data_IF_173190439696
#
_entry.id   IF_173190439696
#
_cell.length_a   1.000
_cell.length_b   1.000
_cell.length_c   1.000
_cell.angle_alpha   90.00
_cell.angle_beta   90.00
_cell.angle_gamma   90.00
#
_symmetry.space_group_name_H-M   'P 1'
#
loop_
_entity.id
_entity.type
_entity.pdbx_description
1 polymer ?
#
# COMPACT_ATOMS: atom_id res chain seq x y z
N UNK A 1 -44.61 4.92 -6.18
CA UNK A 1 -44.08 6.42 -7.30
C UNK A 1 -42.92 5.36 -8.42
N UNK A 2 -43.68 5.34 -9.68
CA UNK A 2 -42.81 4.81 -10.11
C UNK A 2 -42.68 6.15 -11.45
N UNK A 3 -41.60 5.41 -11.96
CA UNK A 3 -40.57 6.47 -12.80
C UNK A 3 -40.79 6.38 -14.21
N UNK A 4 -41.61 7.32 -14.76
CA UNK A 4 -42.23 7.39 -16.07
C UNK A 4 -40.69 7.43 -16.90
N UNK A 5 -40.18 6.66 -17.28
CA UNK A 5 -39.66 6.52 -18.22
C UNK A 5 -40.06 5.77 -19.59
N UNK A 6 -40.33 6.98 -20.16
CA UNK A 6 -41.45 6.78 -21.75
C UNK A 6 -40.70 5.22 -22.63
N UNK A 7 -41.58 4.44 -22.95
CA UNK A 7 -41.33 3.20 -23.82
C UNK A 7 -40.90 3.22 -24.62
N UNK A 8 -40.79 4.12 -25.78
CA UNK A 8 -40.39 4.31 -27.32
C UNK A 8 -39.07 5.08 -27.35
N UNK A 9 -38.18 4.75 -26.07
CA UNK A 9 -36.51 4.76 -26.72
C UNK A 9 -35.97 3.86 -25.99
N UNK A 10 -36.25 2.77 -26.28
CA UNK A 10 -35.10 1.51 -25.70
C UNK A 10 -34.34 1.15 -26.57
N UNK A 11 -33.39 1.94 -25.67
CA UNK A 11 -32.29 1.17 -26.50
C UNK A 11 -31.80 -0.30 -25.49
N UNK A 12 -31.98 -1.34 -26.75
CA UNK A 12 -31.74 -2.38 -26.24
C UNK A 12 -30.06 -3.03 -25.50
N UNK A 13 -30.56 -3.52 -24.54
CA UNK A 13 -29.29 -3.77 -23.98
C UNK A 13 -28.69 -2.93 -22.27
N UNK A 14 -29.85 -2.26 -22.16
CA UNK A 14 -29.89 -1.09 -21.11
C UNK A 14 -30.59 -1.03 -19.92
N UNK A 15 -31.22 -1.83 -20.48
CA UNK A 15 -32.79 -2.23 -19.13
C UNK A 15 -32.77 -3.80 -18.62
N UNK A 16 -33.36 -3.74 -17.65
CA UNK A 16 -33.17 -5.31 -17.25
C UNK A 16 -34.17 -6.55 -17.78
N UNK A 17 -35.32 -6.68 -18.50
CA UNK A 17 -36.20 -7.15 -19.19
C UNK A 17 -34.92 -7.73 -21.05
N UNK A 18 -34.14 -6.36 -21.08
CA UNK A 18 -33.29 -7.41 -22.16
C UNK A 18 -31.68 -8.18 -21.86
N UNK A 19 -31.43 -7.72 -20.64
CA UNK A 19 -30.23 -8.10 -19.94
C UNK A 19 -29.98 -8.80 -18.77
N UNK A 20 -31.00 -8.87 -18.24
CA UNK A 20 -31.48 -10.10 -16.92
C UNK A 20 -31.13 -9.17 -15.77
N UNK A 21 -30.10 -7.78 -16.22
CA UNK A 21 -29.72 -7.50 -14.81
C UNK A 21 -30.46 -5.89 -14.05
N UNK A 22 -30.44 -6.22 -12.99
CA UNK A 22 -31.21 -4.88 -12.58
C UNK A 22 -30.22 -3.90 -12.62
N UNK A 23 -30.75 -2.73 -12.21
CA UNK A 23 -30.28 -1.18 -12.41
C UNK A 23 -28.91 -1.14 -11.57
N UNK A 24 -28.90 -1.53 -10.32
CA UNK A 24 -27.78 -1.86 -9.25
C UNK A 24 -26.78 -2.50 -9.09
N UNK A 25 -26.69 -3.50 -10.66
CA UNK A 25 -25.88 -4.44 -11.13
C UNK A 25 -25.65 -3.92 -12.53
N UNK A 26 -26.06 -2.57 -13.21
CA UNK A 26 -26.29 -2.05 -14.13
C UNK A 26 -24.80 -2.70 -15.42
N UNK A 27 -23.67 -2.29 -14.25
CA UNK A 27 -22.47 -2.45 -14.96
C UNK A 27 -22.06 -3.69 -15.31
N UNK A 28 -22.89 -4.71 -14.28
CA UNK A 28 -22.87 -6.61 -15.33
C UNK A 28 -23.28 -6.38 -16.89
N UNK A 29 -24.03 -5.45 -16.85
CA UNK A 29 -24.42 -5.57 -18.91
C UNK A 29 -23.37 -5.37 -19.99
N UNK A 30 -22.11 -4.56 -19.56
CA UNK A 30 -20.92 -4.49 -19.97
C UNK A 30 -20.03 -5.56 -20.38
N UNK A 31 -20.26 -6.97 -19.63
CA UNK A 31 -19.86 -8.23 -19.69
C UNK A 31 -19.07 -8.32 -21.25
N UNK A 32 -19.78 -8.09 -21.94
CA UNK A 32 -19.86 -8.75 -23.14
C UNK A 32 -19.46 -7.49 -24.24
N UNK A 33 -19.97 -6.01 -24.00
CA UNK A 33 -19.27 -5.02 -24.82
C UNK A 33 -18.17 -4.43 -24.58
N UNK A 34 -17.08 -5.08 -25.43
CA UNK A 34 -15.79 -4.59 -25.04
C UNK A 34 -15.31 -3.05 -24.81
N UNK A 35 -15.63 -2.47 -26.06
CA UNK A 35 -15.47 -1.19 -26.66
C UNK A 35 -16.14 -0.44 -25.47
N UNK A 36 -17.19 -0.68 -24.78
CA UNK A 36 -18.18 -0.02 -23.59
C UNK A 36 -17.24 0.24 -22.80
N UNK A 37 -16.54 -1.03 -22.24
CA UNK A 37 -16.08 -1.87 -20.71
C UNK A 37 -15.08 -1.17 -21.14
N UNK A 38 -14.33 -1.24 -22.16
CA UNK A 38 -13.10 -0.22 -22.29
C UNK A 38 -13.31 1.00 -21.46
N UNK A 39 -13.68 2.09 -22.39
CA UNK A 39 -14.52 3.13 -22.39
C UNK A 39 -14.79 3.41 -20.73
N UNK A 40 -15.38 2.41 -19.83
CA UNK A 40 -15.06 2.54 -18.22
C UNK A 40 -13.82 2.57 -17.56
N UNK A 41 -13.44 1.25 -18.13
CA UNK A 41 -12.19 1.43 -17.34
C UNK A 41 -10.82 2.31 -17.82
N UNK A 42 -10.58 2.92 -18.87
CA UNK A 42 -10.01 4.14 -19.19
C UNK A 42 -10.93 5.34 -18.41
N UNK A 43 -11.94 5.42 -18.49
CA UNK A 43 -12.59 7.19 -17.59
C UNK A 43 -12.22 6.61 -16.15
N UNK A 44 -12.37 5.20 -15.68
CA UNK A 44 -12.20 4.74 -14.09
C UNK A 44 -10.61 5.17 -13.82
N UNK A 45 -9.57 4.85 -14.86
CA UNK A 45 -8.13 5.17 -15.07
C UNK A 45 -7.92 6.52 -14.97
N UNK A 46 -8.75 7.85 -15.38
CA UNK A 46 -8.94 8.77 -15.54
C UNK A 46 -9.73 9.50 -13.84
N UNK A 47 -10.12 9.03 -13.20
CA UNK A 47 -10.45 9.59 -12.15
C UNK A 47 -9.62 8.97 -10.88
N UNK A 48 -8.67 8.15 -10.99
CA UNK A 48 -7.48 8.00 -10.30
C UNK A 48 -6.50 8.61 -10.31
N UNK A 49 -6.28 8.84 -11.55
CA UNK A 49 -4.93 10.25 -11.65
C UNK A 49 -5.38 11.83 -12.19
N UNK A 50 -6.99 12.04 -11.93
CA UNK A 50 -7.74 13.25 -11.31
C UNK A 50 -7.34 13.61 -9.97
N UNK A 51 -8.08 11.80 -9.33
CA UNK A 51 -7.64 12.47 -8.17
C UNK A 51 -6.21 13.02 -7.25
N UNK A 52 -4.87 12.18 -7.62
CA UNK A 52 -4.04 12.09 -7.60
C UNK A 52 -3.33 13.41 -7.78
N UNK A 53 -3.70 14.52 -9.08
CA UNK A 53 -3.72 15.55 -9.29
C UNK A 53 -4.06 16.60 -8.78
N UNK A 54 -5.33 16.37 -8.37
CA UNK A 54 -6.23 17.50 -7.71
C UNK A 54 -5.34 17.61 -6.17
N UNK A 55 -5.70 16.36 -5.97
CA UNK A 55 -4.97 16.21 -3.86
C UNK A 55 -3.71 16.40 -3.92
N UNK A 56 -2.74 16.33 -4.36
CA UNK A 56 -1.35 16.91 -4.93
C UNK A 56 -1.45 18.18 -4.71
N UNK A 57 -2.01 19.07 -5.80
CA UNK A 57 -1.94 20.69 -5.98
C UNK A 57 -2.89 20.90 -4.80
N UNK A 58 -4.21 20.27 -4.12
CA UNK A 58 -4.83 20.91 -3.04
C UNK A 58 -3.91 20.51 -1.70
N UNK A 59 -3.03 19.56 -1.42
CA UNK A 59 -1.91 19.43 -0.50
C UNK A 59 -1.06 20.59 -0.94
N UNK A 60 -0.36 20.82 -1.84
CA UNK A 60 0.68 21.51 -2.26
C UNK A 60 0.17 23.15 -1.88
N UNK A 61 -1.10 23.56 -1.77
CA UNK A 61 -1.64 24.65 -1.75
C UNK A 61 -2.02 25.09 -0.66
N UNK A 62 -1.93 23.89 0.86
CA UNK A 62 -1.99 24.11 2.21
C UNK A 62 -0.86 24.19 2.55
N UNK A 63 0.42 23.52 2.33
CA UNK A 63 1.38 22.68 2.52
C UNK A 63 1.66 24.35 3.60
N UNK A 64 2.58 24.01 4.66
CA UNK A 64 3.40 25.37 5.13
C UNK A 64 4.90 24.55 5.40
N UNK A 65 5.92 24.70 4.99
CA UNK A 65 7.10 24.39 4.40
C UNK A 65 7.84 24.28 6.01
N UNK A 66 7.82 24.82 6.48
CA UNK A 66 8.44 24.90 8.08
C UNK A 66 7.69 24.31 9.33
N UNK A 67 6.35 23.58 9.17
CA UNK A 67 5.88 22.48 9.81
C UNK A 67 6.38 21.45 8.78
N UNK A 68 6.49 20.40 10.05
CA UNK A 68 6.50 18.68 9.72
C UNK A 68 4.90 18.07 8.64
N UNK A 69 5.67 17.60 7.81
CA UNK A 69 4.48 17.00 6.93
C UNK A 69 3.65 16.16 7.34
N UNK A 70 3.36 15.53 8.75
CA UNK A 70 2.98 14.89 9.11
C UNK A 70 1.78 15.82 10.26
N UNK A 71 2.26 17.17 10.39
CA UNK A 71 1.46 17.32 11.17
C UNK A 71 0.20 18.25 10.37
N UNK A 72 0.30 18.27 9.12
CA UNK A 72 -0.79 18.92 8.12
C UNK A 72 -1.68 18.23 7.38
N UNK A 73 -1.72 16.99 7.31
CA UNK A 73 -2.79 15.51 7.12
C UNK A 73 -1.93 15.55 5.85
N UNK A 74 -1.10 15.15 5.27
CA UNK A 74 -0.61 14.95 3.51
C UNK A 74 -0.13 13.73 3.91
N UNK A 75 -0.50 13.16 2.52
CA UNK A 75 -0.21 11.63 2.39
C UNK A 75 0.34 11.97 0.97
N UNK A 76 0.45 12.78 -0.04
CA UNK A 76 0.79 12.37 -1.23
C UNK A 76 2.03 13.30 -1.40
N UNK A 77 2.63 14.37 -0.68
CA UNK A 77 3.47 14.81 -0.39
C UNK A 77 4.62 13.88 0.06
N UNK A 78 4.38 13.27 1.03
CA UNK A 78 5.15 12.84 1.91
C UNK A 78 5.89 11.06 0.69
N UNK A 79 4.61 10.91 -0.15
CA UNK A 79 5.29 9.47 -1.31
C UNK A 79 6.66 10.73 -2.03
N UNK A 80 6.22 11.71 -2.89
CA UNK A 80 6.86 12.34 -3.73
C UNK A 80 8.12 13.18 -3.12
N UNK A 81 8.26 13.11 -1.59
CA UNK A 81 9.72 13.40 -0.72
C UNK A 81 10.39 12.52 -0.33
N UNK A 82 10.04 11.17 -0.42
CA UNK A 82 10.14 9.99 -0.02
C UNK A 82 11.03 9.45 -1.79
N UNK A 83 10.71 9.43 -2.74
CA UNK A 83 11.45 9.83 -3.90
C UNK A 83 12.82 10.70 -4.32
N UNK A 84 12.98 11.43 -3.15
CA UNK A 84 14.19 12.11 -3.03
C UNK A 84 13.55 13.90 -3.65
N UNK A 85 12.45 14.19 -4.23
CA UNK A 85 12.00 15.33 -4.42
C UNK A 85 11.70 16.35 -3.65
N UNK A 86 12.58 17.58 -3.90
CA UNK A 86 11.88 18.82 -3.12
C UNK A 86 12.69 19.08 -1.48
N UNK A 87 13.29 17.73 -1.37
CA UNK A 87 13.63 17.80 -0.01
C UNK A 87 15.20 17.28 0.30
N UNK A 88 15.92 17.70 1.40
CA UNK A 88 17.32 17.85 1.47
C UNK A 88 17.77 16.90 3.23
N UNK A 89 18.81 17.25 4.00
CA UNK A 89 19.35 16.66 4.64
C UNK A 89 17.99 17.00 5.48
N UNK A 90 18.15 16.00 7.21
CA UNK A 90 16.91 16.17 7.73
C UNK A 90 15.20 15.92 7.41
N UNK A 91 15.35 15.83 6.01
CA UNK A 91 14.09 15.91 5.46
C UNK A 91 13.83 17.04 5.27
N UNK A 92 14.59 18.11 5.18
CA UNK A 92 14.06 19.66 5.02
C UNK A 92 13.32 19.98 3.77
N UNK A 93 11.95 20.49 3.65
CA UNK A 93 11.55 20.55 1.97
C UNK A 93 12.49 21.65 1.82
N UNK A 94 13.22 21.89 0.37
CA UNK A 94 14.21 22.92 -0.22
C UNK A 94 13.36 23.46 -1.57
N UNK A 95 12.75 22.96 -1.73
CA UNK A 95 12.01 23.39 -3.26
C UNK A 95 10.58 22.67 -3.37
N UNK A 96 9.48 23.45 -3.48
CA UNK A 96 8.12 22.85 -3.71
C UNK A 96 7.57 22.66 -4.97
N UNK A 97 8.81 23.04 -5.65
CA UNK A 97 7.83 23.33 -7.53
C UNK A 97 7.85 21.79 -7.89
N UNK A 98 8.80 20.72 -7.30
CA UNK A 98 8.35 18.90 -8.15
C UNK A 98 7.16 18.69 -7.75
N UNK A 99 6.96 19.02 -6.47
CA UNK A 99 5.00 18.61 -6.25
C UNK A 99 4.12 19.52 -7.14
N UNK A 100 4.22 20.68 -7.39
CA UNK A 100 3.30 21.26 -8.43
C UNK A 100 3.86 20.71 -9.39
N UNK A 101 4.91 20.27 -10.14
CA UNK A 101 4.77 19.77 -11.58
C UNK A 101 4.16 18.51 -11.30
N UNK A 102 4.17 17.58 -10.03
CA UNK A 102 3.41 16.11 -10.45
C UNK A 102 2.32 16.18 -10.57
N UNK A 103 1.71 17.08 -9.63
CA UNK A 103 -0.04 17.54 -9.23
C UNK A 103 -0.52 17.97 -10.75
N UNK A 104 0.22 18.89 -11.57
CA UNK A 104 -0.11 19.32 -12.66
C UNK A 104 0.04 17.90 -13.90
N UNK A 105 1.18 17.59 -14.35
CA UNK A 105 1.39 16.77 -14.65
C UNK A 105 -0.08 15.26 -14.43
N UNK A 106 -0.49 15.34 -13.76
CA UNK A 106 -1.39 13.94 -13.48
C UNK A 106 -2.85 14.68 -13.58
N UNK A 107 -2.95 15.85 -13.29
CA UNK A 107 -4.39 16.51 -13.41
C UNK A 107 -4.76 16.37 -15.22
N UNK A 108 -3.30 17.38 -16.21
CA UNK A 108 -3.91 17.06 -17.24
C UNK A 108 -3.95 16.16 -17.74
N UNK A 109 -2.88 14.50 -17.07
CA UNK A 109 -2.77 13.39 -17.89
C UNK A 109 -4.63 12.77 -18.14
N UNK A 110 -5.22 13.32 -16.72
CA UNK A 110 -6.85 12.88 -16.09
C UNK A 110 -7.39 13.08 -17.02
N UNK A 111 -7.20 14.50 -17.82
CA UNK A 111 -8.49 14.95 -18.88
C UNK A 111 -8.11 13.97 -20.17
N UNK A 112 -7.17 13.78 -20.56
CA UNK A 112 -6.99 12.46 -21.99
C UNK A 112 -7.17 11.65 -21.54
N UNK A 113 -6.98 10.89 -20.68
CA UNK A 113 -7.67 9.68 -20.23
C UNK A 113 -9.32 9.63 -20.26
N UNK A 114 -9.79 10.98 -19.29
CA UNK A 114 -11.25 11.29 -19.49
C UNK A 114 -12.02 11.40 -20.15
N UNK A 115 -11.05 11.92 -21.44
CA UNK A 115 -11.92 12.14 -23.13
C UNK A 115 -12.00 11.06 -23.62
N UNK A 116 -10.55 9.93 -23.64
CA UNK A 116 -10.60 8.60 -24.37
C UNK A 116 -11.68 7.68 -24.02
N UNK A 117 -11.89 7.73 -22.29
CA UNK A 117 -13.27 6.93 -21.43
C UNK A 117 -14.42 7.22 -21.66
N UNK A 118 -14.75 8.74 -21.41
CA UNK A 118 -16.32 8.84 -22.52
C UNK A 118 -16.57 8.60 -24.16
N UNK A 119 -15.54 8.87 -24.81
CA UNK A 119 -15.40 8.58 -25.53
C UNK A 119 -15.60 7.67 -26.39
N UNK A 120 -15.01 6.46 -25.74
CA UNK A 120 -15.13 4.72 -25.75
C UNK A 120 -16.15 4.44 -25.27
N UNK A 121 -17.07 4.71 -23.94
CA UNK A 121 -18.07 4.40 -23.25
C UNK A 121 -19.19 4.91 -24.27
N UNK A 122 -19.51 5.86 -24.61
CA UNK A 122 -20.71 6.85 -25.16
C UNK A 122 -20.56 6.83 -26.75
N UNK A 123 -19.65 6.83 -27.93
CA UNK A 123 -19.52 7.24 -29.16
C UNK A 123 -18.99 5.86 -29.58
N UNK A 124 -18.11 5.68 -29.56
CA UNK A 124 -17.14 4.65 -30.21
C UNK A 124 -17.93 3.27 -30.26
N UNK A 125 -17.13 2.42 -30.92
CA UNK A 125 -18.04 1.24 -31.30
C UNK A 125 -18.91 0.28 -29.77
N UNK A 126 -19.32 -0.48 -29.68
CA UNK A 126 -19.63 -0.90 -28.43
C UNK A 126 -18.86 -2.54 -28.74
N UNK A 127 -18.51 -3.13 -29.27
CA UNK A 127 -18.24 -4.21 -29.59
C UNK A 127 -16.73 -4.32 -30.33
N UNK A 128 -15.73 -4.41 -30.36
CA UNK A 128 -13.86 -4.38 -30.87
C UNK A 128 -13.75 -5.48 -31.72
N UNK A 129 -14.37 -6.55 -31.47
CA UNK A 129 -13.99 -8.15 -32.26
C UNK A 129 -14.30 -8.05 -33.71
N UNK A 130 -14.78 -7.39 -34.42
CA UNK A 130 -15.09 -7.58 -35.74
C UNK A 130 -14.18 -6.25 -36.56
N UNK A 131 -14.54 -4.68 -35.91
CA UNK A 131 -13.54 -3.44 -36.65
C UNK A 131 -11.95 -3.19 -36.05
N UNK A 132 -11.68 -4.26 -35.13
CA UNK A 132 -10.22 -4.13 -34.63
C UNK A 132 -9.74 -5.94 -33.86
N UNK A 133 -9.98 -6.62 -34.45
CA UNK A 133 -9.05 -7.84 -33.98
C UNK A 133 -8.26 -7.82 -33.13
N UNK A 134 -7.19 -7.32 -33.30
CA UNK A 134 -5.87 -6.72 -32.08
C UNK A 134 -6.79 -6.41 -30.78
N UNK A 135 -7.50 -5.83 -31.07
CA UNK A 135 -8.26 -5.25 -29.16
C UNK A 135 -9.74 -6.05 -29.02
N UNK A 136 -10.13 -6.86 -29.98
CA UNK A 136 -11.35 -6.61 -29.55
C UNK A 136 -10.66 -8.49 -29.04
N UNK A 137 -11.70 -8.89 -27.75
CA UNK A 137 -11.91 -10.33 -27.26
C UNK A 137 -13.03 -11.25 -26.66
N UNK A 138 -12.64 -12.56 -26.37
CA UNK A 138 -13.70 -13.01 -25.59
C UNK A 138 -13.37 -13.80 -24.78
N UNK A 139 -13.73 -13.73 -23.16
CA UNK A 139 -13.20 -14.07 -21.59
C UNK A 139 -12.74 -15.59 -21.70
N UNK A 140 -13.16 -15.91 -22.86
CA UNK A 140 -13.12 -17.53 -23.26
C UNK A 140 -11.79 -17.97 -23.91
N UNK A 141 -11.42 -16.97 -25.02
CA UNK A 141 -10.26 -17.41 -25.24
C UNK A 141 -8.83 -16.99 -24.80
N UNK A 142 -8.41 -17.76 -24.12
CA UNK A 142 -7.32 -18.25 -23.44
C UNK A 142 -5.92 -17.54 -23.47
N UNK A 143 -6.05 -17.91 -24.83
CA UNK A 143 -4.48 -17.07 -25.54
C UNK A 143 -4.61 -15.79 -25.52
N UNK A 144 -5.93 -15.10 -26.05
CA UNK A 144 -5.87 -13.77 -26.03
C UNK A 144 -5.66 -13.06 -24.68
N UNK A 145 -6.26 -13.40 -23.60
CA UNK A 145 -6.15 -13.39 -22.18
C UNK A 145 -4.96 -13.79 -21.37
N UNK A 146 -3.88 -14.15 -22.03
CA UNK A 146 -2.83 -14.18 -21.47
C UNK A 146 -1.97 -13.35 -22.36
N UNK A 147 -2.16 -12.76 -23.13
CA UNK A 147 -1.35 -12.21 -24.26
C UNK A 147 -1.66 -10.43 -23.55
N UNK A 148 -2.67 -10.46 -23.34
CA UNK A 148 -3.33 -9.45 -22.54
C UNK A 148 -2.59 -9.15 -21.22
N UNK A 149 -2.57 -10.20 -20.67
CA UNK A 149 -1.71 -10.24 -19.02
C UNK A 149 -0.53 -9.86 -19.45
N UNK A 150 0.17 -10.65 -20.04
CA UNK A 150 1.30 -10.61 -20.64
C UNK A 150 1.76 -9.37 -21.13
N UNK A 151 1.27 -8.38 -21.65
CA UNK A 151 1.51 -6.67 -22.45
C UNK A 151 1.73 -6.38 -20.76
N UNK A 152 0.32 -6.47 -20.04
CA UNK A 152 0.71 -5.36 -18.70
C UNK A 152 1.57 -6.22 -17.88
N UNK A 153 1.74 -7.53 -17.85
CA UNK A 153 2.95 -7.31 -17.03
C UNK A 153 4.26 -7.02 -17.32
N UNK A 154 4.61 -6.51 -18.71
CA UNK A 154 5.82 -5.97 -19.32
C UNK A 154 5.45 -4.40 -18.62
N UNK A 155 4.77 -4.06 -18.65
CA UNK A 155 4.18 -2.41 -18.19
C UNK A 155 4.30 -2.31 -17.15
N UNK A 156 4.19 -3.44 -16.26
CA UNK A 156 4.18 -3.09 -14.67
C UNK A 156 6.16 -3.29 -14.33
N UNK A 157 6.65 -4.29 -15.74
CA UNK A 157 8.05 -4.61 -14.84
C UNK A 157 8.82 -3.18 -15.08
N UNK A 158 8.32 -2.34 -16.64
CA UNK A 158 9.25 -1.43 -16.69
C UNK A 158 9.08 0.18 -15.44
N UNK A 159 7.71 0.25 -15.30
CA UNK A 159 7.13 0.77 -13.89
C UNK A 159 8.15 0.18 -12.86
N UNK A 160 8.54 -0.92 -12.39
CA UNK A 160 9.63 -1.14 -10.98
C UNK A 160 10.67 -0.65 -12.08
N UNK A 161 11.48 -0.56 -13.16
CA UNK A 161 12.70 0.11 -13.77
C UNK A 161 12.85 1.40 -13.80
N UNK A 162 11.50 2.13 -13.64
CA UNK A 162 11.50 3.98 -13.78
C UNK A 162 12.04 4.09 -12.02
N UNK A 163 11.66 3.10 -10.98
CA UNK A 163 12.25 3.82 -9.84
C UNK A 163 13.37 3.06 -9.66
N UNK A 164 13.99 2.06 -10.13
CA UNK A 164 15.36 1.72 -10.19
C UNK A 164 16.41 2.82 -10.50
N UNK A 165 15.77 3.51 -12.12
CA UNK A 165 16.45 4.74 -12.38
C UNK A 165 16.29 5.87 -12.06
N UNK A 166 15.29 5.96 -11.08
CA UNK A 166 15.35 7.61 -9.63
C UNK A 166 16.30 7.18 -9.04
N UNK A 167 16.31 5.77 -8.53
CA UNK A 167 17.24 5.90 -7.12
C UNK A 167 18.33 5.73 -7.79
N UNK A 168 19.11 5.38 -8.83
CA UNK A 168 20.71 4.98 -9.37
C UNK A 168 21.05 6.52 -10.16
N UNK A 169 20.32 6.57 -10.86
CA UNK A 169 20.62 7.88 -12.36
C UNK A 169 19.75 9.50 -11.67
N UNK A 170 19.11 9.39 -11.01
CA UNK A 170 18.27 10.63 -11.32
C UNK A 170 17.88 10.95 -10.14
N UNK A 171 19.04 11.63 -9.59
CA UNK A 171 18.50 12.59 -7.83
C UNK A 171 18.96 11.47 -6.49
N UNK A 172 18.29 9.89 -7.01
CA UNK A 172 18.16 9.18 -5.44
C UNK A 172 17.08 9.21 -4.87
N UNK A 173 17.01 8.64 -3.65
CA UNK A 173 15.72 8.44 -3.08
C UNK A 173 16.63 8.98 -1.44
N UNK A 174 15.44 9.37 -1.09
CA UNK A 174 15.27 10.27 0.48
C UNK A 174 15.82 8.31 1.50
N UNK A 175 17.02 8.81 1.63
CA UNK A 175 17.61 7.90 3.17
C UNK A 175 17.38 8.15 4.25
N UNK A 176 16.56 7.42 5.16
CA UNK A 176 16.75 8.11 6.83
C UNK A 176 17.79 7.54 7.42
N UNK A 177 18.21 6.38 6.98
CA UNK A 177 19.61 5.95 7.52
C UNK A 177 20.97 6.01 6.79
N UNK A 178 20.61 7.31 6.14
CA UNK A 178 22.10 8.06 5.86
C UNK A 178 23.23 8.44 6.86
N UNK A 179 24.15 8.05 7.06
CA UNK A 179 25.57 8.43 7.81
C UNK A 179 25.15 9.33 7.87
N UNK A 180 25.56 9.85 9.06
CA UNK A 180 25.34 11.50 9.98
C UNK A 180 23.48 12.24 10.37
N UNK A 181 22.55 11.38 9.25
CA UNK A 181 20.92 11.72 9.55
C UNK A 181 20.75 11.64 8.46
N UNK A 182 19.26 11.31 8.01
CA UNK A 182 18.54 11.39 6.69
C UNK A 182 19.11 12.33 5.70
N UNK A 183 18.77 11.73 4.32
CA UNK A 183 19.15 12.61 3.28
C UNK A 183 19.14 11.78 1.94
N UNK A 184 18.98 12.44 0.75
CA UNK A 184 18.73 12.14 -0.23
C UNK A 184 19.94 11.55 -0.90
N UNK A 185 19.76 10.52 -1.16
CA UNK A 185 21.29 9.63 -1.80
C UNK A 185 20.89 8.89 -2.78
N UNK A 186 21.84 8.79 -3.66
CA UNK A 186 21.95 7.72 -4.70
C UNK A 186 22.54 6.17 -4.37
N UNK A 187 21.70 5.24 -4.78
CA UNK A 187 21.88 4.07 -4.58
C UNK A 187 22.78 3.40 -5.74
N UNK A 188 24.39 3.28 -5.15
CA UNK A 188 25.47 2.98 -6.33
C UNK A 188 25.55 1.57 -6.01
N UNK A 189 24.54 0.58 -5.35
CA UNK A 189 25.02 -0.86 -5.67
C UNK A 189 24.03 -1.54 -4.95
N UNK A 190 23.13 -1.31 -5.26
CA UNK A 190 21.54 -1.98 -5.19
C UNK A 190 22.02 -3.58 -5.16
N UNK A 191 21.29 -4.05 -3.95
CA UNK A 191 21.35 -5.95 -3.60
C UNK A 191 20.71 -7.05 -4.58
N UNK A 192 21.34 -7.71 -5.21
CA UNK A 192 21.26 -8.54 -6.68
C UNK A 192 21.47 -9.91 -6.23
N UNK A 193 21.94 -9.90 -4.76
CA UNK A 193 22.25 -11.22 -4.42
C UNK A 193 20.83 -11.92 -4.08
N UNK A 194 20.40 -12.79 -4.70
CA UNK A 194 18.94 -13.59 -4.58
C UNK A 194 18.61 -13.87 -3.25
N UNK A 195 19.67 -14.62 -2.58
CA UNK A 195 19.72 -15.37 -1.03
C UNK A 195 19.33 -13.95 0.25
N UNK A 196 19.64 -12.66 -0.26
CA UNK A 196 18.84 -11.88 0.47
C UNK A 196 17.71 -11.10 -0.13
N UNK A 197 17.43 -11.13 -0.98
CA UNK A 197 16.11 -10.57 -1.80
C UNK A 197 15.14 -11.62 -1.60
N UNK A 198 15.43 -12.60 -2.15
CA UNK A 198 14.03 -14.09 -1.83
C UNK A 198 14.11 -14.11 -0.04
N UNK A 199 15.32 -14.07 0.37
CA UNK A 199 15.16 -14.41 1.82
C UNK A 199 14.04 -13.56 2.96
N UNK A 200 13.51 -12.29 2.41
CA UNK A 200 12.40 -11.49 2.62
C UNK A 200 11.22 -12.07 2.64
N UNK A 201 11.02 -13.13 1.59
CA UNK A 201 9.84 -14.02 0.91
C UNK A 201 9.57 -14.59 1.94
N UNK A 202 10.41 -15.45 2.67
CA UNK A 202 10.53 -16.59 3.44
C UNK A 202 10.85 -16.38 4.97
N UNK A 203 10.55 -14.90 4.89
CA UNK A 203 11.00 -15.01 6.76
C UNK A 203 9.70 -14.61 7.29
N UNK A 204 8.96 -15.08 8.23
CA UNK A 204 8.20 -14.99 9.35
C UNK A 204 8.01 -13.55 9.75
N UNK A 205 5.79 -13.52 9.44
CA UNK A 205 5.77 -12.25 9.78
C UNK A 205 5.29 -12.13 11.08
N UNK A 206 5.85 -12.60 12.01
CA UNK A 206 5.82 -12.38 13.33
C UNK A 206 6.60 -11.55 13.77
N UNK A 207 6.63 -10.56 15.22
CA UNK A 207 7.68 -10.02 15.86
C UNK A 207 9.06 -10.76 15.71
N UNK A 208 10.13 -9.48 15.74
CA UNK A 208 11.52 -9.92 15.29
C UNK A 208 12.40 -9.90 13.97
N UNK A 209 10.96 -10.58 13.21
CA UNK A 209 11.63 -11.00 11.64
C UNK A 209 10.74 -10.21 10.54
N UNK A 210 9.05 -9.86 10.34
CA UNK A 210 8.16 -8.94 10.28
C UNK A 210 8.20 -9.24 8.47
N UNK A 211 8.82 -10.38 8.31
CA UNK A 211 8.17 -10.50 6.43
C UNK A 211 9.24 -9.65 5.31
N UNK A 212 8.46 -9.78 4.81
CA UNK A 212 8.75 -8.23 3.57
C UNK A 212 8.59 -6.45 4.44
N UNK A 213 8.08 -6.74 5.53
CA UNK A 213 8.06 -5.36 6.23
C UNK A 213 9.24 -4.85 6.56
N UNK A 214 9.78 -5.91 7.21
CA UNK A 214 11.06 -5.63 7.76
C UNK A 214 12.45 -5.14 7.18
N UNK A 215 12.62 -5.33 5.13
CA UNK A 215 13.39 -4.52 4.55
C UNK A 215 13.67 -2.92 5.44
N UNK A 216 15.10 -2.43 5.25
CA UNK A 216 15.74 -1.85 6.35
C UNK A 216 16.45 -1.13 5.61
N UNK A 217 16.73 -0.93 4.35
CA UNK A 217 17.80 -0.45 3.65
C UNK A 217 17.51 -0.12 2.06
N UNK A 218 17.80 0.95 1.72
CA UNK A 218 17.72 0.87 0.25
C UNK A 218 18.12 0.35 -0.72
N UNK A 219 19.38 0.01 -0.60
CA UNK A 219 19.77 -1.33 -1.66
C UNK A 219 19.00 -2.58 -1.98
N UNK A 220 18.65 -2.84 -0.93
CA UNK A 220 17.68 -4.03 -0.72
C UNK A 220 16.11 -3.74 -1.79
N UNK A 221 15.60 -2.50 -0.85
CA UNK A 221 13.93 -2.06 -1.92
C UNK A 221 14.67 -2.09 -3.33
N UNK A 222 15.92 -1.46 -3.69
CA UNK A 222 16.24 -0.80 -5.34
C UNK A 222 16.57 -1.99 -5.67
N UNK A 223 17.15 -3.00 -5.40
CA UNK A 223 17.34 -4.45 -5.54
C UNK A 223 16.33 -5.63 -6.27
N UNK A 224 15.44 -5.12 -4.70
CA UNK A 224 14.04 -5.99 -5.34
C UNK A 224 13.32 -5.22 -6.51
N UNK A 225 13.26 -4.34 -6.73
CA UNK A 225 12.47 -3.95 -7.83
C UNK A 225 13.31 -4.23 -9.06
N UNK A 226 14.57 -4.09 -9.06
CA UNK A 226 15.46 -4.79 -9.91
C UNK A 226 14.30 -6.18 -10.80
N UNK A 227 14.74 -7.23 -9.30
CA UNK A 227 13.76 -9.02 -9.22
C UNK A 227 12.98 -8.56 -10.34
N UNK A 228 11.80 -7.85 -9.43
CA UNK A 228 10.43 -7.76 -9.27
C UNK A 228 10.35 -7.72 -10.83
N UNK A 229 11.05 -6.36 -11.93
CA UNK A 229 10.84 -5.97 -12.74
C UNK A 229 11.27 -6.49 -13.95
N UNK A 230 12.44 -7.01 -13.66
CA UNK A 230 13.43 -8.22 -14.63
C UNK A 230 12.05 -9.92 -14.24
N UNK A 231 11.68 -10.03 -13.31
CA UNK A 231 10.52 -11.47 -13.93
C UNK A 231 9.16 -11.06 -13.85
N UNK A 232 8.62 -9.71 -13.92
CA UNK A 232 7.68 -9.10 -14.80
C UNK A 232 7.52 -8.92 -15.89
N UNK A 233 8.71 -8.77 -16.63
CA UNK A 233 9.43 -8.86 -18.04
C UNK A 233 9.09 -9.91 -18.78
N UNK A 234 10.23 -10.97 -18.10
CA UNK A 234 10.36 -12.23 -18.45
C UNK A 234 9.09 -13.05 -18.87
N UNK A 235 8.29 -12.70 -17.22
CA UNK A 235 6.89 -13.45 -17.36
C UNK A 235 5.47 -13.10 -17.95
N UNK A 236 5.36 -11.51 -18.43
CA UNK A 236 4.90 -11.20 -19.75
C UNK A 236 5.20 -11.45 -20.89
N UNK A 237 6.40 -11.76 -21.12
CA UNK A 237 6.79 -12.48 -23.01
C UNK A 237 6.59 -13.31 -22.89
N UNK A 238 6.55 -14.65 -21.59
CA UNK A 238 6.43 -16.00 -21.74
C UNK A 238 4.96 -16.19 -21.62
N UNK A 239 3.60 -15.43 -20.96
CA UNK A 239 2.62 -15.03 -21.55
C UNK A 239 1.96 -14.76 -22.52
N UNK A 240 2.86 -13.55 -23.49
CA UNK A 240 2.43 -13.88 -25.04
C UNK A 240 2.34 -14.76 -25.80
N UNK A 241 3.97 -15.87 -25.12
CA UNK A 241 4.52 -16.82 -26.23
C UNK A 241 4.09 -18.11 -26.04
N UNK A 242 3.03 -18.15 -25.08
CA UNK A 242 2.50 -19.19 -24.34
C UNK A 242 1.03 -19.28 -23.86
N UNK A 243 0.53 -20.50 -23.64
CA UNK A 243 -1.54 -20.38 -23.72
C UNK A 243 -1.48 -21.89 -22.45
N UNK A 244 -2.03 -21.17 -21.83
CA UNK A 244 -2.34 -22.22 -20.08
C UNK A 244 -2.06 -23.56 -20.84
N UNK A 245 -1.18 -24.54 -19.76
CA UNK A 245 -1.48 -25.68 -20.13
C UNK A 245 -2.59 -26.51 -19.73
N UNK A 246 -2.82 -27.99 -19.79
CA UNK A 246 -3.87 -28.55 -19.81
C UNK A 246 -4.27 -28.67 -18.11
N UNK A 247 -3.25 -28.51 -17.30
CA UNK A 247 -3.76 -28.81 -15.51
C UNK A 247 -4.53 -27.30 -15.38
N UNK A 248 -3.56 -25.96 -15.59
CA UNK A 248 -4.12 -25.07 -15.47
C UNK A 248 -5.75 -24.67 -15.87
N UNK A 249 -5.60 -25.32 -17.00
CA UNK A 249 -7.28 -25.52 -17.98
C UNK A 249 -7.91 -25.88 -16.54
N UNK A 250 -7.57 -26.80 -16.19
CA UNK A 250 -8.77 -27.97 -15.50
C UNK A 250 -9.05 -27.17 -13.91
N UNK A 251 -7.77 -26.31 -13.63
CA UNK A 251 -8.14 -25.68 -12.42
C UNK A 251 -8.70 -24.67 -11.92
N UNK A 252 -8.76 -23.61 -13.09
CA UNK A 252 -9.70 -22.43 -13.29
C UNK A 252 -11.07 -22.14 -14.13
N UNK A 253 -11.52 -21.29 -13.39
CA UNK A 253 -12.83 -21.15 -14.06
C UNK A 253 -12.40 -20.00 -15.03
N UNK A 254 -12.81 -19.86 -16.67
CA UNK A 254 -12.45 -18.93 -17.84
C UNK A 254 -13.67 -18.37 -18.05
N UNK A 255 -14.01 -16.82 -17.31
CA UNK A 255 -14.96 -15.89 -17.52
C UNK A 255 -14.52 -15.02 -16.93
N UNK A 256 -15.00 -13.35 -17.36
CA UNK A 256 -14.55 -11.92 -17.12
C UNK A 256 -14.60 -12.10 -15.70
N UNK A 257 -15.74 -12.98 -15.12
CA UNK A 257 -15.70 -12.60 -13.50
C UNK A 257 -15.26 -13.51 -12.95
N UNK A 258 -14.63 -14.34 -13.38
CA UNK A 258 -13.30 -15.34 -12.71
C UNK A 258 -12.69 -14.45 -12.35
N UNK A 259 -12.19 -13.80 -13.77
CA UNK A 259 -10.59 -13.26 -13.90
C UNK A 259 -11.06 -12.02 -12.75
N UNK A 260 -11.82 -11.09 -12.67
CA UNK A 260 -12.18 -10.37 -11.78
C UNK A 260 -12.43 -10.41 -10.38
N UNK A 261 -12.80 -11.65 -9.92
CA UNK A 261 -12.29 -12.35 -8.66
C UNK A 261 -11.00 -12.54 -8.42
N UNK A 262 -10.02 -13.70 -9.19
CA UNK A 262 -8.75 -13.52 -8.96
C UNK A 262 -8.11 -11.90 -9.02
N UNK A 263 -8.25 -11.05 -9.23
CA UNK A 263 -8.04 -9.73 -9.04
C UNK A 263 -8.24 -9.13 -7.71
N UNK A 264 -9.17 -9.29 -7.60
CA UNK A 264 -9.89 -8.61 -6.16
C UNK A 264 -9.23 -9.01 -5.41
N UNK A 265 -8.82 -10.66 -4.89
CA UNK A 265 -8.05 -11.52 -4.37
C UNK A 265 -6.72 -11.07 -3.85
N UNK A 266 -6.35 -10.77 -5.28
CA UNK A 266 -4.77 -9.94 -4.92
C UNK A 266 -4.65 -8.50 -4.65
N UNK A 267 -5.54 -7.76 -4.80
CA UNK A 267 -5.80 -6.30 -4.73
C UNK A 267 -6.11 -6.12 -3.00
N UNK A 268 -6.93 -7.53 -2.50
CA UNK A 268 -7.06 -7.40 -1.37
C UNK A 268 -5.62 -7.84 -0.18
N UNK A 269 -5.26 -8.89 -0.71
CA UNK A 269 -3.60 -9.01 -0.20
C UNK A 269 -3.01 -7.97 -0.38
N UNK A 270 -2.73 -7.07 -1.39
CA UNK A 270 -1.84 -6.02 -1.60
C UNK A 270 -2.37 -5.02 -0.56
N UNK A 271 -3.55 -4.83 -0.28
CA UNK A 271 -4.09 -3.51 0.50
C UNK A 271 -3.74 -3.78 2.12
N UNK A 272 -4.03 -5.59 2.26
CA UNK A 272 -3.62 -5.84 3.72
C UNK A 272 -1.56 -6.00 3.86
N UNK A 273 -1.08 -5.79 2.86
CA UNK A 273 0.38 -5.74 3.13
C UNK A 273 0.61 -4.49 3.60
N UNK A 274 -0.10 -3.38 2.43
CA UNK A 274 0.44 -1.97 2.50
C UNK A 274 0.36 -1.30 3.85
N UNK A 275 -0.87 -2.28 4.85
CA UNK A 275 -1.27 -1.78 6.35
C UNK A 275 -0.04 -2.26 6.99
N UNK A 276 0.91 -2.85 7.37
CA UNK A 276 1.89 -3.45 8.63
C UNK A 276 3.09 -2.26 7.63
N UNK A 277 3.38 -2.51 6.53
CA UNK A 277 4.09 -1.66 5.56
C UNK A 277 4.16 0.13 6.27
N UNK A 278 3.09 0.54 5.98
CA UNK A 278 2.74 2.08 6.55
C UNK A 278 2.99 1.76 8.03
N UNK A 279 2.17 1.08 8.97
CA UNK A 279 2.58 1.01 10.16
C UNK A 279 3.80 0.87 10.76
N UNK A 280 4.24 -0.11 10.35
CA UNK A 280 6.00 -0.41 11.21
C UNK A 280 7.29 0.00 10.45
N UNK A 281 7.15 0.14 9.18
CA UNK A 281 8.29 0.31 8.57
C UNK A 281 8.45 1.68 8.39
N UNK A 282 9.71 2.21 8.49
CA UNK A 282 10.79 3.40 9.04
C UNK A 282 11.43 3.75 7.83
N UNK A 283 12.03 2.78 6.93
CA UNK A 283 12.86 3.20 6.02
C UNK A 283 12.06 3.31 4.46
N UNK A 284 10.83 3.13 4.31
CA UNK A 284 10.28 3.16 2.79
C UNK A 284 8.99 3.66 3.14
N UNK A 285 8.83 4.07 4.23
CA UNK A 285 8.05 5.52 5.10
C UNK A 285 8.88 5.93 6.08
N UNK A 286 9.30 7.09 5.53
CA UNK A 286 10.56 7.76 6.36
C UNK A 286 9.48 8.51 7.82
N UNK A 287 10.26 8.80 8.64
CA UNK A 287 9.28 9.07 9.79
C UNK A 287 9.29 10.70 9.55
N UNK A 288 10.29 11.22 8.86
CA UNK A 288 10.37 12.40 8.75
C UNK A 288 9.25 13.37 8.23
N UNK A 289 8.34 12.16 7.21
CA UNK A 289 7.09 12.57 6.42
C UNK A 289 6.05 12.02 6.77
N UNK A 290 5.96 10.82 7.50
CA UNK A 290 4.68 10.18 7.91
C UNK A 290 4.82 10.29 9.71
N UNK A 291 5.70 10.76 10.18
CA UNK A 291 5.80 11.27 11.54
C UNK A 291 6.23 9.56 12.17
N UNK A 292 6.19 9.13 14.00
CA UNK A 292 7.13 7.90 14.23
C UNK A 292 5.81 6.85 14.08
N UNK A 293 6.38 5.69 13.61
CA UNK A 293 5.68 4.34 14.29
C UNK A 293 4.82 4.79 15.41
N UNK A 294 3.95 3.23 15.63
CA UNK A 294 3.64 3.34 17.10
C UNK A 294 4.12 2.61 17.98
N UNK A 295 5.52 1.62 17.79
CA UNK A 295 6.77 1.01 18.12
C UNK A 295 7.54 2.66 18.33
N UNK A 296 7.73 3.43 17.41
CA UNK A 296 8.86 4.16 17.73
C UNK A 296 8.69 5.28 19.00
N UNK A 297 7.48 5.83 18.76
CA UNK A 297 6.84 7.09 19.71
C UNK A 297 6.71 6.35 21.17
N UNK A 298 6.54 4.56 21.32
CA UNK A 298 6.56 4.18 22.51
C UNK A 298 8.09 4.29 23.21
N UNK A 299 9.18 4.12 22.47
CA UNK A 299 9.92 3.69 22.78
C UNK A 299 10.82 5.43 22.99
N UNK A 300 10.04 6.19 22.15
CA UNK A 300 11.21 7.51 22.39
C UNK A 300 10.20 8.27 23.68
N UNK A 301 9.38 7.79 24.38
CA UNK A 301 8.87 8.11 25.09
C UNK A 301 9.64 7.95 26.52
N UNK A 302 9.97 6.41 26.82
CA UNK A 302 10.87 5.48 27.52
C UNK A 302 12.27 6.29 27.65
N UNK A 303 13.17 6.61 26.49
CA UNK A 303 14.06 7.24 25.93
C UNK A 303 13.84 8.48 26.72
N UNK A 304 13.25 9.68 26.37
CA UNK A 304 13.00 10.90 27.03
C UNK A 304 13.26 10.75 28.40
N UNK A 305 12.16 10.13 29.44
CA UNK A 305 12.34 10.05 30.33
C UNK A 305 13.49 9.32 31.39
N UNK A 306 14.32 8.35 29.87
CA UNK A 306 15.46 7.93 30.82
C UNK A 306 16.53 9.05 30.73
N UNK A 307 16.75 9.81 29.99
CA UNK A 307 17.62 10.84 29.47
C UNK A 307 17.15 11.80 30.90
N UNK A 308 15.97 12.53 30.92
CA UNK A 308 15.98 13.34 32.05
C UNK A 308 16.30 13.35 33.47
N UNK A 309 16.30 11.75 33.85
CA UNK A 309 15.84 11.38 34.89
C UNK A 309 17.56 10.90 35.31
N UNK A 310 18.59 10.38 34.23
CA UNK A 310 19.61 10.22 34.14
C UNK A 310 20.34 11.69 34.83
N UNK A 311 20.37 12.62 34.09
CA UNK A 311 20.49 14.40 34.17
C UNK A 311 20.08 14.50 35.73
N UNK A 312 19.25 14.08 36.14
CA UNK A 312 18.85 14.58 37.67
C UNK A 312 19.48 13.50 38.69
N UNK A 313 20.81 13.17 38.38
CA UNK A 313 21.34 11.81 38.97
C UNK A 313 21.48 10.54 39.21
N UNK A 314 19.79 10.07 38.45
CA UNK A 314 19.32 8.37 38.51
C UNK A 314 20.52 7.94 37.74
N UNK A 315 20.84 6.47 38.39
CA UNK A 315 21.33 5.34 37.85
C UNK A 315 20.44 4.29 37.37
N UNK A 316 20.24 5.12 36.18
CA UNK A 316 19.14 4.14 34.98
C UNK A 316 19.30 2.50 34.76
N UNK A 317 20.73 2.40 34.98
CA UNK A 317 21.16 0.78 35.03
C UNK A 317 20.83 -0.05 36.05
N UNK A 318 20.38 0.34 37.50
CA UNK A 318 20.07 -0.16 38.66
C UNK A 318 18.82 0.47 39.30
N UNK A 319 18.01 1.27 38.66
CA UNK A 319 16.66 2.01 39.24
C UNK A 319 15.51 0.75 38.66
N UNK A 320 15.57 0.01 40.33
CA UNK A 320 14.61 -1.00 40.22
C UNK A 320 12.65 -0.11 40.24
N UNK A 321 11.94 -0.56 39.17
CA UNK A 321 10.93 -0.59 39.01
C UNK A 321 10.02 -1.23 40.11
N UNK A 322 8.51 -0.91 40.47
CA UNK A 322 7.48 -1.20 41.29
C UNK A 322 7.36 -2.85 41.25
N UNK A 323 7.34 -3.15 40.19
CA UNK A 323 7.60 -4.53 39.82
C UNK A 323 8.15 -5.26 40.05
N UNK A 324 9.48 -5.03 40.36
CA UNK A 324 10.98 -5.34 40.45
C UNK A 324 11.47 -6.03 39.36
N UNK A 325 11.22 -5.37 38.23
CA UNK A 325 12.17 -4.88 36.65
C UNK A 325 12.28 -3.35 37.02
N UNK A 326 13.73 -3.53 35.73
CA UNK A 326 14.31 -2.60 35.76
C UNK A 326 13.48 -1.12 35.28
N UNK A 327 13.19 -0.27 35.93
CA UNK A 327 12.72 1.08 35.03
C UNK A 327 12.78 1.36 33.86
N UNK A 328 14.73 1.74 33.73
CA UNK A 328 14.19 2.36 32.25
C UNK A 328 14.79 1.36 31.31
N UNK A 329 15.84 0.34 31.83
CA UNK A 329 16.47 -0.94 31.18
C UNK A 329 16.23 -1.91 31.47
N UNK A 330 16.00 -3.13 31.18
CA UNK A 330 16.21 -4.87 31.46
C UNK A 330 16.32 -5.39 29.92
N UNK A 331 15.98 -6.88 30.37
CA UNK A 331 16.23 -7.60 29.43
C UNK A 331 14.97 -8.47 28.17
N UNK A 332 15.45 -8.52 27.47
CA UNK A 332 14.37 -9.41 26.23
C UNK A 332 14.41 -10.85 26.53
N UNK A 333 13.22 -11.66 26.08
CA UNK A 333 13.58 -12.85 26.46
C UNK A 333 14.85 -13.58 26.18
N UNK A 334 15.60 -12.78 25.24
CA UNK A 334 16.73 -13.66 24.71
C UNK A 334 17.75 -13.08 25.31
N UNK A 335 17.88 -12.30 25.96
CA UNK A 335 19.19 -11.49 26.99
C UNK A 335 19.18 -9.84 26.26
N UNK A 336 19.20 -9.37 24.92
CA UNK A 336 19.45 -8.18 24.62
C UNK A 336 18.67 -7.11 25.77
N UNK A 337 19.44 -6.11 25.91
CA UNK A 337 19.65 -4.56 26.62
C UNK A 337 18.42 -3.69 25.98
N UNK A 338 17.33 -3.52 26.66
CA UNK A 338 15.87 -2.95 26.29
C UNK A 338 15.14 -1.93 27.02
N UNK A 339 14.64 -0.99 26.45
CA UNK A 339 14.07 -0.44 27.49
C UNK A 339 12.92 -1.19 28.14
N UNK A 340 12.80 -0.62 29.48
CA UNK A 340 11.76 -0.75 30.43
C UNK A 340 10.28 -0.53 30.44
N UNK A 341 9.23 -1.02 30.86
CA UNK A 341 7.64 -0.41 31.23
C UNK A 341 7.08 -1.28 30.11
N UNK A 342 6.43 -0.89 29.97
CA UNK A 342 5.05 -1.52 28.82
C UNK A 342 6.04 -1.45 27.39
N UNK A 343 6.51 -0.84 27.21
CA UNK A 343 7.33 -0.72 25.79
C UNK A 343 8.68 -1.65 25.53
N UNK A 344 8.63 -2.74 26.08
CA UNK A 344 9.04 -3.70 26.58
C UNK A 344 9.06 -4.93 24.91
N UNK A 345 7.35 -4.66 24.51
CA UNK A 345 6.85 -5.16 23.59
C UNK A 345 7.51 -4.67 22.09
N UNK A 346 8.05 -3.56 22.19
CA UNK A 346 8.54 -3.05 21.20
C UNK A 346 9.96 -3.09 20.64
N UNK A 347 10.83 -3.83 21.71
CA UNK A 347 12.27 -4.09 21.52
C UNK A 347 12.58 -4.35 20.60
N UNK A 348 11.75 -4.80 19.30
CA UNK A 348 12.31 -5.15 17.84
C UNK A 348 12.49 -3.92 17.39
N UNK A 349 12.14 -2.66 17.42
CA UNK A 349 12.48 -1.54 16.74
C UNK A 349 13.60 -0.84 16.55
N UNK A 350 14.14 -0.62 15.45
CA UNK A 350 14.71 0.16 14.74
C UNK A 350 14.50 1.23 14.36
N UNK A 351 15.37 2.23 15.00
CA UNK A 351 15.53 3.52 13.82
C UNK A 351 16.94 4.86 14.18
N UNK A 352 17.03 5.52 12.91
CA UNK A 352 18.64 5.96 13.23
C UNK A 352 18.60 6.89 14.12
N UNK A 353 17.57 7.31 14.80
CA UNK A 353 17.70 8.01 16.42
C UNK A 353 18.36 7.08 17.33
N UNK A 354 17.99 5.75 17.57
CA UNK A 354 18.27 5.30 18.43
C UNK A 354 19.45 3.82 18.19
N UNK A 355 20.14 3.78 17.12
CA UNK A 355 21.08 2.85 16.80
C UNK A 355 22.15 3.19 17.08
N UNK A 356 22.86 4.28 17.28
CA UNK A 356 24.19 4.61 17.72
C UNK A 356 23.89 3.91 19.16
N UNK A 357 23.45 3.87 19.85
CA UNK A 357 22.98 3.46 21.39
C UNK A 357 23.08 2.18 21.17
N UNK A 358 22.77 1.41 20.10
CA UNK A 358 22.78 -0.17 20.67
C UNK A 358 24.05 -0.70 20.68
N UNK A 359 24.40 -1.78 21.04
CA UNK A 359 25.90 -2.71 20.84
C UNK A 359 25.13 -3.94 20.56
N UNK A 360 26.42 -5.11 20.60
CA UNK A 360 25.94 -6.39 19.74
C UNK A 360 25.17 -6.95 21.41
N UNK A 361 24.96 -6.58 22.39
CA UNK A 361 23.58 -7.09 23.41
C UNK A 361 22.52 -6.37 23.75
N UNK A 362 22.00 -5.74 22.25
CA UNK A 362 21.22 -4.38 22.69
C UNK A 362 21.54 -3.21 23.14
N UNK A 363 20.84 -2.47 24.05
CA UNK A 363 21.04 -1.16 24.64
C UNK A 363 22.43 -0.80 25.33
N UNK A 364 23.61 -0.16 24.75
CA UNK A 364 24.40 0.27 25.69
C UNK A 364 24.48 0.91 26.94
N UNK A 365 25.05 0.47 28.08
CA UNK A 365 24.83 1.51 29.02
C UNK A 365 26.07 2.44 29.18
N UNK A 366 27.05 1.99 28.74
CA UNK A 366 28.46 3.22 28.60
C UNK A 366 28.03 4.24 27.72
N UNK A 367 27.49 3.62 26.63
CA UNK A 367 27.05 4.97 25.39
C UNK A 367 25.58 5.76 25.74
N UNK A 368 24.85 5.26 26.58
CA UNK A 368 23.90 6.17 27.46
C UNK A 368 23.58 6.76 27.93
N UNK A 369 24.91 6.59 29.03
CA UNK A 369 25.72 7.19 29.65
C UNK A 369 26.37 8.73 29.28
N UNK A 370 27.26 8.54 28.47
CA UNK A 370 27.83 9.43 27.95
C UNK A 370 27.89 9.88 26.27
N UNK A 371 26.88 9.12 25.75
CA UNK A 371 27.36 9.57 23.95
C UNK A 371 25.76 9.81 23.86
N UNK A 372 24.77 9.91 24.64
CA UNK A 372 23.53 10.76 23.98
C UNK A 372 23.38 12.32 23.43
N UNK A 373 23.13 12.34 22.34
CA UNK A 373 23.01 13.26 21.57
C UNK A 373 22.18 14.26 21.53
N UNK A 374 22.23 15.85 21.76
CA UNK A 374 20.97 16.76 21.97
C UNK A 374 20.21 16.56 20.67
N UNK A 375 20.64 16.10 19.58
CA UNK A 375 19.58 16.12 18.71
C UNK A 375 18.76 14.88 18.83
N UNK A 376 18.90 13.61 19.38
CA UNK A 376 18.35 12.17 19.79
C UNK A 376 17.40 12.59 20.90
N UNK A 377 17.56 13.67 21.53
CA UNK A 377 16.25 13.85 22.67
C UNK A 377 15.80 14.65 22.04
N UNK A 378 16.14 15.70 20.83
CA UNK A 378 14.85 16.57 20.33
C UNK A 378 14.01 15.57 19.59
N UNK A 379 14.76 14.66 18.66
CA UNK A 379 13.68 13.50 17.96
C UNK A 379 13.09 12.57 18.86
N UNK A 380 13.07 12.56 20.00
CA UNK A 380 12.75 11.64 20.96
C UNK A 380 11.44 12.07 21.81
N UNK A 381 11.45 13.28 21.89
CA UNK A 381 10.57 14.05 22.67
C UNK A 381 9.61 14.48 21.36
N UNK A 382 10.22 15.09 20.29
CA UNK A 382 9.22 15.16 19.13
C UNK A 382 8.36 13.95 18.73
N UNK A 383 9.07 12.62 18.53
CA UNK A 383 8.21 11.54 18.73
C UNK A 383 7.51 10.85 19.30
N UNK A 384 7.88 10.99 20.41
CA UNK A 384 6.88 11.18 22.08
C UNK A 384 5.49 11.88 21.50
N UNK A 385 5.66 12.62 21.38
CA UNK A 385 4.48 13.80 21.60
C UNK A 385 3.84 14.15 20.03
N UNK A 386 4.19 12.96 19.11
CA UNK A 386 3.10 13.10 17.89
C UNK A 386 2.51 11.18 17.95
N UNK A 387 2.82 10.94 18.89
CA UNK A 387 2.40 9.02 18.69
C UNK A 387 1.43 9.14 17.87
N UNK A 388 0.86 7.95 16.93
CA UNK A 388 -0.35 7.74 15.94
C UNK A 388 -1.50 7.10 16.80
N UNK A 389 -1.59 8.35 17.29
CA UNK A 389 -3.12 8.30 18.75
C UNK A 389 -3.95 9.99 18.21
N UNK A 390 -5.11 9.51 17.44
CA UNK A 390 -5.90 10.58 17.94
C UNK A 390 -7.54 9.97 17.71
N UNK A 391 -8.27 11.08 17.72
CA UNK A 391 -9.40 10.91 17.55
C UNK A 391 -10.19 10.90 16.15
N UNK A 392 -11.57 10.21 15.51
CA UNK A 392 -11.73 10.83 14.22
C UNK A 392 -11.93 12.33 13.57
N UNK A 393 -12.22 12.80 14.70
CA UNK A 393 -12.44 13.97 14.63
C UNK A 393 -10.55 15.27 14.95
N UNK A 394 -10.07 14.14 14.74
CA UNK A 394 -8.25 15.01 14.43
C UNK A 394 -8.18 15.31 15.90
N UNK A 395 -8.74 14.82 16.97
CA UNK A 395 -7.91 15.80 18.03
C UNK A 395 -6.65 14.52 18.65
N UNK A 396 -5.78 15.07 18.44
CA UNK A 396 -4.34 14.57 18.74
C UNK A 396 -4.52 13.97 20.23
N UNK A 397 -3.95 13.19 20.32
CA UNK A 397 -3.47 12.48 21.85
C UNK A 397 -4.76 10.96 22.24
N UNK A 398 -4.72 10.35 23.50
CA UNK A 398 -5.34 9.84 24.09
C UNK A 398 -6.73 9.91 23.90
N UNK A 399 -7.66 9.04 24.26
CA UNK A 399 -9.27 9.04 24.38
C UNK A 399 -10.00 9.83 25.55
N UNK A 400 -8.88 10.29 26.16
CA UNK A 400 -9.24 11.30 26.88
C UNK A 400 -8.81 12.66 27.21
N UNK A 401 -7.85 12.77 26.39
CA UNK A 401 -7.23 14.24 25.76
C UNK A 401 -8.62 15.19 25.76
N UNK A 402 -8.32 16.47 26.13
CA UNK A 402 -8.92 17.37 26.08
C UNK A 402 -9.13 18.30 24.60
N UNK A 403 -10.21 18.87 23.55
CA UNK A 403 -9.87 19.25 22.33
C UNK A 403 -8.74 20.75 22.61
N UNK A 404 -7.49 20.25 21.90
CA UNK A 404 -6.59 21.04 22.25
C UNK A 404 -5.43 21.34 20.59
N UNK A 405 -4.83 19.78 20.13
CA UNK A 405 -4.17 19.81 19.19
C UNK A 405 -4.86 18.87 18.36
N UNK A 406 -5.01 19.58 16.69
CA UNK A 406 -5.25 18.93 15.79
C UNK A 406 -4.38 18.14 15.27
N UNK A 407 -4.32 16.81 15.63
CA UNK A 407 -3.54 15.71 15.27
C UNK A 407 -4.12 14.32 14.62
N UNK A 408 -3.89 13.74 13.58
CA UNK A 408 -3.74 12.11 13.57
C UNK A 408 -2.95 11.78 12.50
N UNK A 409 -1.83 11.01 12.94
CA UNK A 409 -0.72 10.85 12.30
C UNK A 409 -0.93 10.31 10.87
N UNK A 410 -0.53 10.63 9.53
CA UNK A 410 -0.40 9.83 8.54
C UNK A 410 -0.74 8.68 8.27
N UNK A 411 0.34 7.62 9.07
CA UNK A 411 0.30 6.05 9.18
C UNK A 411 -0.95 6.09 9.87
N UNK A 412 -1.82 6.34 10.73
CA UNK A 412 -3.01 6.09 10.74
C UNK A 412 -4.37 6.12 9.71
N UNK A 413 -4.15 6.98 9.37
CA UNK A 413 -4.77 7.05 7.94
C UNK A 413 -4.88 6.26 7.27
N UNK A 414 -3.62 5.86 6.49
CA UNK A 414 -3.46 4.95 5.49
C UNK A 414 -3.48 3.66 6.03
N UNK A 415 -3.10 3.59 7.47
CA UNK A 415 -3.57 1.73 7.42
C UNK A 415 -5.17 1.69 7.75
N UNK A 416 -5.84 2.16 8.54
CA UNK A 416 -7.33 2.02 8.45
C UNK A 416 -7.85 2.49 7.03
N UNK A 417 -7.12 3.40 6.56
CA UNK A 417 -8.17 3.29 5.38
C UNK A 417 -7.91 2.23 4.00
N UNK A 418 -6.55 1.34 4.33
CA UNK A 418 -6.08 0.14 3.48
C UNK A 418 -6.79 -0.84 4.23
N UNK A 419 -6.87 -1.08 5.43
CA UNK A 419 -7.43 -2.03 5.90
C UNK A 419 -8.68 -1.90 5.41
N UNK A 420 -9.85 -1.18 5.80
CA UNK A 420 -10.95 -1.01 5.42
C UNK A 420 -11.35 -2.00 3.80
N UNK A 421 -10.48 -0.79 2.93
CA UNK A 421 -10.34 -1.68 1.81
C UNK A 421 -10.33 -2.94 1.50
N UNK A 422 -9.13 -3.14 2.21
CA UNK A 422 -8.50 -4.60 2.09
C UNK A 422 -9.88 -5.44 2.49
N UNK A 423 -10.48 -5.57 3.33
CA UNK A 423 -11.53 -6.53 3.88
C UNK A 423 -12.74 -6.50 2.58
N UNK A 424 -12.90 -5.15 2.74
CA UNK A 424 -14.17 -5.16 1.51
C UNK A 424 -13.84 -5.87 0.17
N UNK A 425 -12.30 -5.62 -0.45
CA UNK A 425 -12.36 -6.31 -1.72
C UNK A 425 -11.46 -8.38 -1.47
N UNK A 426 -11.64 -8.57 -0.39
CA UNK A 426 -12.04 -9.71 0.52
C UNK A 426 -13.09 -10.18 -0.10
N UNK A 427 -14.15 -9.41 0.93
CA UNK A 427 -15.75 -9.71 0.78
C UNK A 427 -16.08 -10.08 -1.24
N UNK A 428 -15.44 -9.01 -1.63
CA UNK A 428 -15.74 -8.92 -3.57
C UNK A 428 -15.09 -10.10 -3.98
N UNK A 429 -14.49 -10.74 -3.53
CA UNK A 429 -13.30 -11.80 -3.54
C UNK A 429 -14.68 -12.76 -3.62
N UNK A 430 -14.60 -13.19 -2.55
CA UNK A 430 -15.52 -14.18 -1.99
C UNK A 430 -17.03 -14.64 -2.79
N UNK A 431 -17.49 -12.79 -2.94
CA UNK A 431 -18.75 -13.03 -3.93
C UNK A 431 -18.17 -13.30 -5.46
N UNK A 432 -17.53 -12.82 -5.79
CA UNK A 432 -17.60 -12.82 -7.24
C UNK A 432 -17.07 -14.24 -7.62
N UNK A 433 -16.02 -15.01 -6.90
CA UNK A 433 -15.24 -15.90 -7.36
C UNK A 433 -16.63 -17.08 -7.03
N UNK A 434 -17.35 -17.34 -5.83
CA UNK A 434 -18.58 -18.18 -5.85
C UNK A 434 -19.65 -17.63 -6.79
N UNK A 435 -19.81 -16.28 -7.67
CA UNK A 435 -20.89 -16.36 -8.74
C UNK A 435 -20.29 -16.77 -9.56
N UNK A 436 -19.12 -16.17 -9.64
CA UNK A 436 -18.37 -17.17 -11.29
C UNK A 436 -19.16 -18.38 -11.21
N UNK A 437 -18.00 -19.38 -10.34
CA UNK A 437 -18.12 -20.70 -9.75
C UNK A 437 -19.70 -20.83 -10.52
N UNK A 438 -20.80 -20.78 -9.47
CA UNK A 438 -21.94 -20.79 -9.96
C UNK A 438 -23.04 -20.80 -11.39
N UNK A 439 -21.75 -19.53 -11.82
CA UNK A 439 -22.53 -19.28 -13.39
C UNK A 439 -21.53 -20.34 -14.58
N UNK A 440 -20.83 -20.54 -14.41
CA UNK A 440 -19.93 -21.59 -14.94
C UNK A 440 -20.30 -22.98 -14.91
N UNK A 441 -21.20 -23.17 -13.93
CA UNK A 441 -21.96 -24.67 -13.32
C UNK A 441 -23.59 -24.56 -13.95
N UNK A 442 -24.02 -23.34 -14.10
CA UNK A 442 -25.01 -22.60 -14.55
C UNK A 442 -26.77 -22.96 -13.52
N UNK A 443 -25.87 -22.54 -12.38
CA UNK A 443 -27.46 -22.53 -11.17
C UNK A 443 -27.16 -20.92 -10.48
N UNK A 444 -26.73 -20.33 -11.49
CA UNK A 444 -26.58 -19.32 -10.35
C UNK A 444 -27.97 -18.02 -9.94
N UNK A 445 -29.15 -18.46 -10.49
CA UNK A 445 -30.25 -17.83 -11.05
C UNK A 445 -31.02 -19.20 -10.24
N UNK A 446 -31.13 -20.05 -9.46
CA UNK A 446 -31.64 -20.85 -8.17
C UNK A 446 -31.67 -22.28 -9.10
N UNK A 447 -32.60 -23.27 -8.24
CA UNK A 447 -32.49 -24.51 -8.46
C UNK A 447 -33.47 -24.77 -9.38
N UNK A 448 -32.99 -25.83 -10.12
CA UNK A 448 -33.82 -26.54 -11.35
C UNK A 448 -35.00 -27.66 -9.97
N UNK A 449 -36.41 -26.81 -10.63
CA UNK A 449 -37.14 -27.67 -9.81
C UNK A 449 -37.75 -29.29 -10.34
N UNK A 450 -37.26 -29.55 -11.53
CA UNK A 450 -37.35 -30.93 -12.42
C UNK A 450 -36.31 -31.77 -11.69
N UNK A 451 -34.74 -30.70 -11.11
CA UNK A 451 -33.45 -31.97 -11.03
C UNK A 451 -33.05 -31.26 -9.61
N UNK A 452 -33.57 -30.94 -8.94
CA UNK A 452 -32.31 -30.52 -7.41
C UNK A 452 -32.11 -31.87 -6.97
N UNK A 453 -30.53 -31.53 -6.91
CA UNK A 453 -29.59 -32.36 -7.07
C UNK A 453 -29.62 -33.53 -5.22
N UNK A 454 -30.16 -32.44 -4.61
CA UNK A 454 -30.25 -33.38 -3.18
C UNK A 454 -31.34 -34.49 -3.20
N UNK A 455 -32.03 -33.87 -3.77
CA UNK A 455 -33.05 -35.32 -3.91
C UNK A 455 -32.97 -36.78 -4.64
N UNK A 456 -31.87 -36.69 -5.53
CA UNK A 456 -30.83 -37.76 -5.84
C UNK A 456 -30.07 -38.55 -5.17
N UNK A 457 -29.34 -37.38 -3.88
CA UNK A 457 -28.65 -38.16 -2.99
C UNK A 457 -29.12 -38.98 -2.01
N UNK A 458 -28.63 -39.90 -1.21
CA UNK A 458 -29.17 -41.14 -0.40
C UNK A 458 -29.07 -39.94 1.04
N UNK A 459 -30.41 -40.27 1.67
CA UNK A 459 -30.68 -39.75 3.23
C UNK A 459 -29.25 -39.98 3.77
N UNK A 460 -29.09 -38.97 4.48
CA UNK A 460 -27.96 -38.73 5.71
C UNK A 460 -28.09 -39.92 6.57
N UNK A 461 -29.38 -40.06 7.07
CA UNK A 461 -30.19 -40.87 8.02
C UNK A 461 -31.43 -42.21 7.57
#
# INVERSE_FOLDING_TARGET
>A
METLFNGTLVVGGRDQESTGFAWWAGNARLINLSGKLLGAHVAHAGLIVFWAGAMNLFEVAHFVPEKPMYEQGLILLPHLASLGYGVGPGGEVLDTFPYFVSGVLHLISSAVLGFGGVYHALIGPETLEESFPFFGYVWKDKNKMTTILGIHLILLGLGCWLLVWKAMYLGGLYDTWAPGGGDVRIVTNPTLNPAVIFGYILKSPFGGDGWICSVDNLEDIVGGHVWVGTIEIFGGIWHILTKPFAWARRAFVWSGEAYLSYSLASVSMMAFIAVPMSWFNNTAYPSEFYGPTGPEASQSQTFTFLVRDQRLGANVGSAQGPTGLGKYLMRSPTGEVIFGGETMRFWDFRGPWVEPLRGPNGLDLNKLKNDIQPWQERRAAEYMTHAPLGSLNSVGGVATEINAVNFVNPRSWLATSHFCLAFFFFVAHLWHAGRARAAAAGFEKGIDRDNEPVLSMRPLD
#
